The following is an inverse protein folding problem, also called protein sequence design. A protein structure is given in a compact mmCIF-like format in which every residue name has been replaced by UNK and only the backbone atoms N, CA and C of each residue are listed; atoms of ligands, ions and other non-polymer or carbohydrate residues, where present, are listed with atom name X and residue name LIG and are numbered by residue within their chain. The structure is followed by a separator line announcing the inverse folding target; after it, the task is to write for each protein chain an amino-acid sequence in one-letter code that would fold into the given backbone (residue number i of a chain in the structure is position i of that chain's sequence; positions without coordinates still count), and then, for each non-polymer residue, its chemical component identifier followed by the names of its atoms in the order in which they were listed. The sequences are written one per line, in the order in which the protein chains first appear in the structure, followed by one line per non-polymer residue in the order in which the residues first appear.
data_IF_459157562306
#
_entry.id   IF_459157562306
#
_cell.length_a   1.000
_cell.length_b   1.000
_cell.length_c   1.000
_cell.angle_alpha   90.00
_cell.angle_beta   90.00
_cell.angle_gamma   90.00
#
_symmetry.space_group_name_H-M   'P 1'
#
loop_
_entity.id
_entity.type
_entity.pdbx_description
1 polymer ?
#
# COMPACT_ATOMS: atom_id res chain seq x y z
N UNK A 1 25.40 -5.70 -11.23
CA UNK A 1 24.90 -6.73 -10.39
C UNK A 1 23.44 -5.62 -9.68
N UNK A 2 22.31 -6.12 -9.37
CA UNK A 2 21.11 -5.67 -9.13
C UNK A 2 21.24 -5.93 -7.52
N UNK A 3 20.91 -4.81 -6.81
CA UNK A 3 20.74 -5.18 -5.35
C UNK A 3 19.27 -4.45 -4.77
N UNK A 4 19.08 -5.00 -3.55
CA UNK A 4 18.45 -3.72 -2.74
C UNK A 4 18.77 -3.70 -1.13
N UNK A 5 18.58 -2.58 -0.83
CA UNK A 5 18.98 -1.95 0.72
C UNK A 5 18.64 -2.71 1.74
N UNK A 6 18.84 -3.83 2.23
CA UNK A 6 18.13 -4.78 3.40
C UNK A 6 17.82 -3.64 4.67
N UNK A 7 16.68 -3.44 5.15
CA UNK A 7 16.25 -2.60 6.20
C UNK A 7 16.11 -3.66 7.45
N UNK A 8 15.87 -2.83 8.51
CA UNK A 8 16.07 -3.31 9.90
C UNK A 8 14.67 -2.92 10.63
N UNK A 9 14.35 -3.78 10.63
CA UNK A 9 12.59 -3.93 11.61
C UNK A 9 12.12 -3.83 12.70
N UNK A 10 11.73 -2.73 13.48
CA UNK A 10 11.60 -2.98 14.90
C UNK A 10 10.40 -4.00 15.14
N UNK A 11 9.37 -3.98 13.96
CA UNK A 11 8.29 -4.29 14.47
C UNK A 11 7.59 -5.29 13.33
N UNK A 12 8.43 -6.56 13.46
CA UNK A 12 8.33 -7.47 11.86
C UNK A 12 6.62 -7.65 12.40
N UNK A 13 5.67 -7.42 13.16
CA UNK A 13 4.28 -7.71 13.08
C UNK A 13 3.54 -6.60 13.05
N UNK A 14 3.95 -5.72 11.83
CA UNK A 14 3.39 -4.43 11.17
C UNK A 14 2.93 -4.21 10.26
N UNK A 15 1.81 -4.26 9.07
CA UNK A 15 1.28 -3.93 8.12
C UNK A 15 2.50 -3.24 6.80
N UNK A 16 2.56 -2.06 7.55
CA UNK A 16 4.10 -1.98 7.13
C UNK A 16 5.31 -2.07 7.03
N UNK A 17 5.67 -3.26 7.89
CA UNK A 17 6.85 -4.03 8.02
C UNK A 17 6.80 -4.90 6.65
N UNK A 18 5.76 -5.66 6.70
CA UNK A 18 4.99 -6.90 5.78
C UNK A 18 5.43 -6.37 4.78
N UNK A 19 4.51 -5.10 3.84
CA UNK A 19 4.93 -4.91 2.83
C UNK A 19 6.15 -4.36 2.12
N UNK A 20 7.06 -4.27 3.24
CA UNK A 20 8.33 -3.77 2.86
C UNK A 20 9.37 -5.05 2.65
N UNK A 21 8.49 -6.62 3.85
CA UNK A 21 9.57 -7.79 4.08
C UNK A 21 8.95 -8.49 2.60
N UNK A 22 7.40 -8.47 2.33
CA UNK A 22 7.00 -9.10 0.96
C UNK A 22 8.09 -8.36 -0.06
N UNK A 23 8.30 -7.23 -0.20
CA UNK A 23 9.15 -6.27 -1.21
C UNK A 23 10.61 -6.98 -1.68
N UNK A 24 11.24 -7.56 -0.07
CA UNK A 24 12.52 -7.71 -0.19
C UNK A 24 12.64 -9.69 -0.76
N UNK A 25 11.72 -9.83 -0.51
CA UNK A 25 11.28 -11.45 -0.71
C UNK A 25 11.30 -11.73 -2.51
N UNK A 26 10.07 -10.90 -2.92
CA UNK A 26 10.40 -10.78 -4.27
C UNK A 26 11.46 -10.31 -5.12
N UNK A 27 12.18 -9.37 -4.36
CA UNK A 27 13.57 -8.54 -5.13
C UNK A 27 14.69 -10.06 -4.97
N UNK A 28 14.73 -10.61 -3.93
CA UNK A 28 15.72 -11.70 -3.77
C UNK A 28 15.31 -13.31 -4.86
N UNK A 29 13.97 -13.63 -4.93
CA UNK A 29 13.35 -14.56 -5.50
C UNK A 29 13.79 -14.14 -7.37
N UNK A 30 13.95 -13.02 -7.61
CA UNK A 30 14.07 -12.50 -8.86
C UNK A 30 15.56 -11.94 -8.97
N UNK A 31 16.62 -12.58 -8.24
CA UNK A 31 17.74 -12.23 -8.36
C UNK A 31 18.43 -11.19 -8.18
N UNK A 32 17.89 -10.26 -7.01
CA UNK A 32 18.76 -9.32 -6.35
C UNK A 32 19.38 -9.55 -4.98
N UNK A 33 20.29 -8.62 -4.83
CA UNK A 33 21.49 -9.77 -3.97
C UNK A 33 20.83 -8.42 -2.58
N UNK A 34 20.95 -8.70 -1.41
CA UNK A 34 20.73 -8.08 -0.60
C UNK A 34 22.33 -7.23 -0.04
N UNK A 35 22.26 -5.81 -0.23
CA UNK A 35 23.21 -4.97 0.10
C UNK A 35 22.60 -4.28 1.70
N UNK A 36 23.67 -4.92 2.68
CA UNK A 36 23.63 -4.24 4.17
C UNK A 36 24.59 -3.21 4.23
N UNK A 37 24.02 -2.26 4.90
CA UNK A 37 24.85 -0.55 5.40
C UNK A 37 25.48 -1.08 7.07
N UNK A 38 26.37 -1.17 7.14
CA UNK A 38 27.30 -0.67 7.89
C UNK A 38 27.63 0.53 8.33
N UNK A 39 28.14 0.88 9.70
CA UNK A 39 28.44 2.39 10.20
C UNK A 39 29.60 2.64 9.55
N UNK A 40 30.54 1.85 9.63
CA UNK A 40 31.82 1.87 8.65
C UNK A 40 31.74 1.65 7.35
N UNK A 41 30.83 1.16 6.44
CA UNK A 41 30.76 1.02 5.09
C UNK A 41 30.41 2.65 4.36
N UNK A 42 31.12 2.64 3.51
CA UNK A 42 30.67 3.85 2.42
C UNK A 42 30.33 3.17 1.87
N UNK A 43 29.01 3.12 0.49
CA UNK A 43 28.13 2.75 -0.33
C UNK A 43 29.54 2.24 -1.47
N UNK A 44 31.11 2.18 -0.79
CA UNK A 44 32.28 2.09 -2.17
C UNK A 44 32.37 0.63 -2.70
N UNK A 45 31.61 -0.68 -2.94
CA UNK A 45 31.98 -1.32 -3.84
C UNK A 45 30.93 -1.45 -4.74
N UNK A 46 30.17 -0.10 -5.32
CA UNK A 46 28.98 -0.14 -6.65
C UNK A 46 29.81 0.53 -7.24
N UNK A 47 29.73 -0.25 -8.85
CA UNK A 47 30.15 0.47 -9.59
C UNK A 47 28.81 0.92 -10.61
N UNK A 48 28.88 1.61 -11.67
CA UNK A 48 28.32 2.34 -12.58
C UNK A 48 27.48 1.47 -13.11
N UNK A 49 27.44 0.15 -13.09
CA UNK A 49 27.07 -0.82 -13.69
C UNK A 49 25.74 -1.66 -13.02
N UNK A 50 26.45 -1.32 -11.42
CA UNK A 50 25.37 -1.81 -10.41
C UNK A 50 23.81 -1.00 -10.29
N UNK A 51 23.17 -1.65 -10.04
CA UNK A 51 21.29 -1.16 -9.47
C UNK A 51 21.32 -1.07 -8.02
N UNK A 52 20.86 -0.33 -7.53
CA UNK A 52 20.29 -0.63 -5.96
C UNK A 52 18.95 -0.36 -5.58
N UNK A 53 17.40 -1.02 -5.26
CA UNK A 53 16.63 -0.99 -5.10
C UNK A 53 16.58 -0.42 -3.51
N UNK A 54 15.79 0.89 -3.47
CA UNK A 54 15.92 1.32 -1.68
C UNK A 54 14.45 1.77 -1.61
N UNK A 55 13.50 1.37 -0.61
CA UNK A 55 12.68 1.63 0.01
C UNK A 55 11.91 2.55 0.73
N UNK A 56 11.00 3.58 -0.01
CA UNK A 56 10.92 4.83 0.60
C UNK A 56 9.74 4.91 1.07
N UNK A 57 9.39 5.95 2.18
CA UNK A 57 10.49 6.49 3.10
C UNK A 57 11.82 5.45 3.67
N UNK A 58 12.45 6.23 3.39
CA UNK A 58 13.99 5.06 4.12
C UNK A 58 13.89 4.99 5.83
N UNK A 59 14.08 4.12 5.92
CA UNK A 59 13.94 3.64 7.71
C UNK A 59 15.15 3.77 8.71
N UNK A 60 15.92 4.19 8.02
CA UNK A 60 17.24 4.36 9.07
C UNK A 60 17.58 5.06 10.02
N UNK A 61 17.34 4.18 10.64
CA UNK A 61 17.07 5.05 12.10
C UNK A 61 18.49 5.52 12.67
N UNK A 62 20.07 5.50 12.83
CA UNK A 62 21.12 5.28 12.53
C UNK A 62 21.44 6.30 11.76
N UNK A 63 21.44 6.71 10.70
CA UNK A 63 22.18 7.63 9.50
C UNK A 63 21.24 8.67 9.50
N UNK A 64 22.08 9.82 9.79
CA UNK A 64 21.45 11.58 10.45
C UNK A 64 21.04 11.43 8.58
N UNK A 65 20.48 12.28 8.62
CA UNK A 65 19.83 12.88 7.20
C UNK A 65 20.56 13.77 6.11
N UNK A 66 21.97 13.91 6.82
CA UNK A 66 23.07 14.69 5.89
C UNK A 66 23.53 13.71 4.88
N UNK A 67 23.39 12.01 5.20
CA UNK A 67 24.34 11.18 4.93
C UNK A 67 23.27 10.86 3.44
N UNK A 68 21.87 10.58 3.79
CA UNK A 68 20.95 10.20 2.74
C UNK A 68 21.36 11.18 1.68
N UNK A 69 21.26 12.41 1.51
CA UNK A 69 21.55 13.69 0.44
C UNK A 69 22.91 13.28 -0.45
N UNK A 70 24.16 13.25 0.96
CA UNK A 70 25.82 12.91 0.43
C UNK A 70 25.82 12.06 -0.44
N UNK A 71 24.70 10.82 -0.01
CA UNK A 71 25.03 9.84 -0.98
C UNK A 71 24.45 9.61 -2.35
N UNK A 72 23.55 9.89 -2.06
CA UNK A 72 22.92 9.68 -4.07
C UNK A 72 23.37 11.39 -4.08
N UNK A 73 24.13 12.46 -3.96
CA UNK A 73 25.30 13.05 -4.74
C UNK A 73 26.67 12.55 -5.18
N UNK A 74 27.03 11.62 -4.52
CA UNK A 74 28.55 11.16 -5.14
C UNK A 74 28.44 9.61 -5.35
N UNK A 75 27.03 9.15 -5.65
CA UNK A 75 27.27 7.65 -6.27
C UNK A 75 27.37 7.35 -7.75
N UNK A 76 28.20 6.38 -7.88
CA UNK A 76 28.79 6.31 -9.11
C UNK A 76 27.89 4.47 -8.99
N UNK A 77 26.66 4.60 -9.43
CA UNK A 77 25.72 3.10 -9.36
C UNK A 77 24.13 4.07 -9.29
N UNK A 78 23.41 3.28 -10.15
CA UNK A 78 22.45 3.61 -10.59
C UNK A 78 21.15 3.32 -9.06
N UNK A 79 20.10 4.24 -8.52
CA UNK A 79 19.77 4.10 -7.31
C UNK A 79 18.14 4.10 -7.85
N UNK A 80 17.17 2.79 -7.67
CA UNK A 80 15.75 3.18 -8.07
C UNK A 80 15.11 3.36 -6.38
N UNK A 81 13.34 3.59 -6.69
CA UNK A 81 13.11 4.19 -5.10
C UNK A 81 12.00 3.13 -5.52
N UNK A 82 11.32 2.14 -4.57
CA UNK A 82 9.80 2.02 -4.48
C UNK A 82 9.45 2.72 -3.73
N UNK A 83 7.87 3.47 -3.52
CA UNK A 83 7.41 4.26 -2.54
C UNK A 83 6.60 3.30 -2.13
N UNK A 84 6.76 3.31 -0.44
CA UNK A 84 5.88 3.10 0.21
C UNK A 84 4.37 4.20 0.66
N UNK A 85 5.47 5.25 1.09
CA UNK A 85 4.44 6.36 1.52
C UNK A 85 5.25 7.53 1.12
N UNK A 86 4.47 8.37 0.93
CA UNK A 86 4.87 9.62 0.84
C UNK A 86 3.96 10.57 1.60
N UNK A 87 5.05 11.48 3.12
CA UNK A 87 4.26 12.19 4.01
C UNK A 87 4.00 13.48 3.63
N UNK A 88 4.28 13.59 2.79
CA UNK A 88 4.59 14.97 2.14
C UNK A 88 3.38 15.51 1.31
N UNK A 89 2.42 14.15 0.59
CA UNK A 89 1.49 13.95 0.18
C UNK A 89 0.31 13.98 0.76
N UNK A 90 0.21 13.21 1.79
CA UNK A 90 -0.76 12.77 2.89
C UNK A 90 -0.54 14.39 3.56
N UNK A 91 0.11 15.13 4.70
CA UNK A 91 0.24 15.80 4.66
C UNK A 91 -0.36 17.46 4.48
N UNK A 92 -1.57 17.61 3.31
CA UNK A 92 -1.75 18.53 2.46
C UNK A 92 -2.11 19.96 3.71
N UNK A 93 -2.92 19.49 4.58
CA UNK A 93 -3.45 20.65 5.58
C UNK A 93 -2.57 20.74 6.83
N UNK A 94 -2.03 22.12 6.55
CA UNK A 94 -1.17 23.51 7.33
C UNK A 94 -2.11 23.17 8.59
N UNK A 95 -2.12 23.20 9.94
CA UNK A 95 -3.20 24.08 10.67
C UNK A 95 -2.33 24.91 11.67
N UNK A 96 -1.17 25.00 11.52
CA UNK A 96 0.27 25.65 12.16
C UNK A 96 1.38 26.21 11.59
N UNK A 97 1.55 27.76 11.79
CA UNK A 97 2.63 28.05 11.53
C UNK A 97 4.00 27.04 11.28
N UNK A 98 4.13 26.00 12.79
CA UNK A 98 5.09 25.05 12.83
C UNK A 98 4.68 24.10 11.84
N UNK A 99 3.63 23.64 12.02
CA UNK A 99 2.86 22.73 10.63
C UNK A 99 3.58 22.59 9.32
N UNK A 100 3.42 23.88 8.76
CA UNK A 100 3.99 24.76 7.51
C UNK A 100 5.46 24.75 7.54
N UNK A 101 6.00 24.94 8.59
CA UNK A 101 8.04 24.92 8.46
C UNK A 101 8.15 23.59 8.18
N UNK A 102 7.62 22.73 8.95
CA UNK A 102 7.82 21.16 9.19
C UNK A 102 7.20 20.57 7.66
N UNK A 103 6.30 21.01 7.04
CA UNK A 103 5.72 20.72 5.84
C UNK A 103 6.53 21.24 4.97
N UNK A 104 6.93 21.92 4.68
CA UNK A 104 8.26 22.73 3.27
C UNK A 104 9.54 21.79 3.66
N UNK A 105 9.56 21.91 5.12
CA UNK A 105 11.22 20.89 5.29
C UNK A 105 10.80 19.26 4.43
N UNK A 106 9.92 19.28 5.23
CA UNK A 106 9.80 17.83 4.30
C UNK A 106 9.48 17.12 2.75
N UNK A 107 8.78 18.25 2.29
CA UNK A 107 8.83 18.56 1.10
C UNK A 107 9.73 18.10 0.22
N UNK A 108 10.75 19.17 0.62
CA UNK A 108 12.15 19.63 0.05
C UNK A 108 13.00 18.86 0.29
N UNK A 109 12.49 18.08 1.01
CA UNK A 109 13.82 16.88 1.37
C UNK A 109 13.72 15.83 0.73
N UNK A 110 11.98 15.19 0.38
CA UNK A 110 11.49 14.42 -0.20
C UNK A 110 11.59 14.18 -1.88
N UNK A 111 11.14 15.75 -2.10
CA UNK A 111 11.63 16.23 -3.55
C UNK A 111 13.55 16.03 -4.23
N UNK A 112 14.41 16.36 -3.24
CA UNK A 112 15.75 16.20 -3.32
C UNK A 112 16.03 14.92 -3.73
N UNK A 113 15.47 13.89 -2.80
CA UNK A 113 15.97 12.65 -2.96
C UNK A 113 15.33 12.05 -4.53
N UNK A 114 13.67 12.36 -4.43
CA UNK A 114 13.25 11.77 -6.10
C UNK A 114 13.72 12.37 -6.88
N UNK A 115 14.15 13.63 -7.33
CA UNK A 115 14.91 14.24 -8.22
C UNK A 115 16.19 13.26 -8.77
N UNK A 116 16.66 12.75 -7.51
CA UNK A 116 17.94 12.33 -7.60
C UNK A 116 18.76 11.21 -8.14
N UNK A 117 17.31 10.27 -7.82
CA UNK A 117 17.21 8.99 -8.00
C UNK A 117 16.87 8.52 -10.34
N UNK A 118 17.15 7.86 -10.46
CA UNK A 118 17.29 7.24 -11.65
C UNK A 118 15.53 6.81 -12.30
N UNK A 119 15.47 6.26 -11.06
CA UNK A 119 13.73 5.38 -11.37
C UNK A 119 13.06 5.53 -9.80
N UNK A 120 12.17 5.68 -10.11
CA UNK A 120 10.95 5.53 -9.39
C UNK A 120 9.78 4.66 -9.82
N UNK A 121 8.93 3.84 -8.47
CA UNK A 121 8.25 2.34 -8.48
C UNK A 121 6.91 3.36 -7.62
N UNK A 122 6.30 4.19 -8.20
CA UNK A 122 5.42 5.24 -7.66
C UNK A 122 4.00 3.37 -7.71
N UNK A 123 2.33 4.06 -6.27
CA UNK A 123 1.81 3.22 -6.43
C UNK A 123 0.38 2.90 -7.85
N UNK A 124 0.36 3.82 -8.12
CA UNK A 124 -0.49 4.28 -9.63
C UNK A 124 0.15 5.43 -10.29
N UNK A 125 -0.82 5.74 -11.73
CA UNK A 125 -0.78 6.56 -12.13
C UNK A 125 -1.60 8.15 -11.33
N UNK A 126 -2.20 7.97 -10.66
CA UNK A 126 -2.55 9.11 -9.99
C UNK A 126 -1.41 9.65 -8.97
N UNK A 127 -0.83 8.93 -8.37
CA UNK A 127 0.75 9.01 -7.39
C UNK A 127 1.79 9.88 -8.50
N UNK A 128 2.22 8.68 -9.48
CA UNK A 128 2.67 9.49 -10.86
C UNK A 128 2.63 10.76 -10.99
N UNK A 129 1.32 11.15 -11.47
CA UNK A 129 0.56 12.68 -12.00
C UNK A 129 0.94 13.47 -10.51
N UNK A 130 0.88 13.07 -9.37
CA UNK A 130 1.29 14.50 -8.53
C UNK A 130 3.18 14.66 -8.40
N UNK A 131 3.62 13.03 -8.33
CA UNK A 131 4.99 13.34 -8.77
C UNK A 131 5.48 14.27 -9.59
N UNK A 132 4.56 14.04 -11.15
CA UNK A 132 5.11 15.08 -11.99
C UNK A 132 4.76 16.23 -11.59
N UNK A 133 3.06 16.98 -11.10
CA UNK A 133 3.51 18.29 -10.88
C UNK A 133 4.22 18.51 -9.65
N UNK A 134 5.06 17.52 -8.82
CA UNK A 134 6.22 18.33 -8.05
C UNK A 134 7.05 18.62 -8.96
N UNK A 135 7.43 18.01 -10.33
CA UNK A 135 8.54 18.69 -11.09
C UNK A 135 9.47 17.26 -11.24
N UNK A 136 9.04 16.22 -10.93
CA UNK A 136 9.83 14.94 -11.05
C UNK A 136 9.44 14.87 -12.92
N UNK A 137 10.74 13.95 -13.32
CA UNK A 137 10.76 13.36 -14.79
C UNK A 137 9.58 12.46 -14.89
N UNK A 138 8.62 12.82 -15.84
CA UNK A 138 8.09 11.55 -15.81
C UNK A 138 8.36 10.21 -16.35
N UNK A 139 9.46 10.02 -17.02
CA UNK A 139 10.11 9.04 -17.61
C UNK A 139 11.04 8.33 -16.80
N UNK A 140 10.89 8.74 -15.42
CA UNK A 140 11.86 8.26 -14.54
C UNK A 140 10.54 7.44 -13.66
N UNK A 141 8.99 7.42 -13.64
CA UNK A 141 8.46 7.08 -13.21
C UNK A 141 7.42 5.71 -13.53
N UNK A 142 7.53 4.44 -13.16
CA UNK A 142 6.72 3.30 -13.52
C UNK A 142 5.62 3.36 -12.45
N UNK A 143 4.52 2.81 -12.79
CA UNK A 143 3.21 2.73 -11.78
C UNK A 143 3.32 1.13 -11.68
N UNK A 144 3.31 0.91 -10.35
CA UNK A 144 3.34 -0.77 -9.80
C UNK A 144 1.88 -1.32 -9.72
N UNK A 145 0.62 -0.68 -9.77
CA UNK A 145 -0.80 -0.58 -9.69
C UNK A 145 -1.35 -1.15 -8.46
N UNK A 146 -0.87 -2.41 -7.78
CA UNK A 146 -1.00 -2.59 -6.88
C UNK A 146 -0.13 -3.49 -6.10
N UNK A 147 0.45 -3.19 -4.52
CA UNK A 147 1.39 -3.75 -3.38
C UNK A 147 1.14 -5.57 -4.13
N UNK A 148 2.05 -5.85 -3.94
CA UNK A 148 1.89 -7.99 -3.89
C UNK A 148 1.78 -8.18 -2.31
N UNK A 149 0.95 -8.98 -1.99
CA UNK A 149 1.67 -9.27 -0.47
C UNK A 149 1.51 -11.62 -0.49
N UNK A 150 2.77 -11.68 -0.07
CA UNK A 150 2.78 -13.23 0.18
C UNK A 150 2.37 -13.48 1.41
N UNK A 151 1.51 -14.53 0.87
CA UNK A 151 0.73 -15.45 1.85
C UNK A 151 1.75 -16.90 2.06
N UNK A 152 2.68 -17.36 2.78
CA UNK A 152 2.85 -18.62 3.62
C UNK A 152 1.96 -19.25 3.50
N UNK A 153 1.26 -21.01 2.91
CA UNK A 153 0.18 -21.85 3.11
C UNK A 153 -0.67 -21.23 3.37
N UNK A 154 -1.43 -20.40 1.98
CA UNK A 154 -2.37 -20.02 1.62
C UNK A 154 -3.49 -21.23 1.47
N UNK A 155 -4.31 -20.68 2.24
CA UNK A 155 -5.69 -21.66 2.23
C UNK A 155 -6.74 -20.93 1.62
N UNK A 156 -7.04 -22.03 0.52
CA UNK A 156 -7.72 -21.51 -0.96
C UNK A 156 -9.87 -22.02 -0.20
N UNK A 157 -10.14 -22.59 0.88
CA UNK A 157 -11.42 -22.97 1.32
C UNK A 157 -11.78 -21.81 2.02
N UNK A 158 -12.16 -20.85 1.29
CA UNK A 158 -13.05 -19.80 1.46
C UNK A 158 -14.56 -20.20 1.50
N UNK A 159 -14.72 -19.91 2.98
CA UNK A 159 -16.93 -19.46 2.84
C UNK A 159 -16.77 -17.83 2.40
N UNK A 160 -17.66 -17.53 1.70
CA UNK A 160 -18.27 -16.23 1.03
C UNK A 160 -19.70 -15.77 1.72
N UNK A 161 -19.61 -15.00 2.31
CA UNK A 161 -21.25 -14.56 2.89
C UNK A 161 -21.07 -13.27 2.18
N UNK A 162 -21.52 -12.72 1.16
CA UNK A 162 -21.58 -11.53 0.45
C UNK A 162 -22.31 -10.24 1.47
N UNK A 163 -22.92 -10.42 2.61
CA UNK A 163 -23.89 -9.83 3.78
C UNK A 163 -22.71 -9.56 4.72
N UNK A 164 -21.30 -10.31 4.63
CA UNK A 164 -20.35 -9.37 5.83
C UNK A 164 -19.03 -8.83 4.80
N UNK A 165 -18.95 -8.21 5.92
CA UNK A 165 -17.67 -7.12 4.87
C UNK A 165 -16.72 -7.23 6.62
N UNK A 166 -15.58 -7.08 5.34
CA UNK A 166 -14.10 -7.84 6.26
C UNK A 166 -13.58 -6.01 6.57
N UNK A 167 -13.07 -5.66 7.53
CA UNK A 167 -12.34 -4.86 7.80
C UNK A 167 -11.09 -5.50 8.61
N UNK A 168 -10.26 -5.17 7.89
CA UNK A 168 -8.62 -5.47 8.71
C UNK A 168 -8.14 -4.05 8.52
N UNK A 169 -6.44 -4.11 9.58
CA UNK A 169 -5.82 -3.45 9.93
C UNK A 169 -5.72 -2.70 11.66
N UNK A 170 -5.33 -1.71 11.76
CA UNK A 170 -4.79 -0.82 12.87
C UNK A 170 -6.21 0.10 12.92
N UNK A 171 -6.72 -0.03 13.66
CA UNK A 171 -7.90 0.84 13.96
C UNK A 171 -7.46 2.34 15.11
N UNK A 172 -6.44 2.81 14.51
CA UNK A 172 -5.82 4.52 15.07
C UNK A 172 -6.88 5.24 15.26
N UNK A 173 -7.77 6.05 16.25
CA UNK A 173 -8.86 6.70 15.69
C UNK A 173 -8.73 7.67 14.51
N UNK A 174 -7.22 8.01 14.24
CA UNK A 174 -7.27 9.42 13.09
C UNK A 174 -6.98 9.06 12.06
N UNK A 175 -6.92 7.57 11.35
CA UNK A 175 -7.23 6.68 10.35
C UNK A 175 -8.37 6.19 10.07
N UNK A 176 -9.46 5.90 11.61
CA UNK A 176 -10.46 5.55 11.67
C UNK A 176 -11.52 5.38 11.91
N UNK A 177 -11.65 6.79 12.00
CA UNK A 177 -12.93 7.41 12.80
C UNK A 177 -14.00 7.04 12.37
N UNK A 178 -14.02 6.17 11.15
CA UNK A 178 -15.46 6.31 10.44
C UNK A 178 -15.70 4.90 11.26
N UNK A 179 -15.10 4.46 11.31
CA UNK A 179 -15.65 2.71 12.10
C UNK A 179 -16.30 2.78 13.51
N UNK A 180 -16.55 3.96 13.67
CA UNK A 180 -17.66 4.47 15.06
C UNK A 180 -18.86 4.43 14.43
N UNK A 181 -19.07 4.55 13.29
CA UNK A 181 -20.12 5.10 12.68
C UNK A 181 -20.20 4.38 11.39
N UNK A 182 -20.55 2.80 11.75
CA UNK A 182 -20.73 2.13 10.83
C UNK A 182 -21.97 1.89 10.66
N UNK A 183 -22.59 1.66 9.37
CA UNK A 183 -24.49 1.49 9.10
C UNK A 183 -24.84 0.37 9.39
N UNK A 184 -26.44 1.00 10.14
CA UNK A 184 -26.88 -0.63 10.78
C UNK A 184 -26.31 -2.11 9.89
N UNK A 185 -26.58 -1.87 8.67
CA UNK A 185 -26.23 -3.03 7.65
C UNK A 185 -25.34 -2.39 6.65
N UNK A 186 -24.72 -3.34 5.93
CA UNK A 186 -24.16 -4.87 6.27
C UNK A 186 -24.07 -5.54 7.41
N UNK A 187 -23.66 -6.19 7.74
CA UNK A 187 -22.51 -7.36 8.83
C UNK A 187 -21.05 -6.76 8.90
N UNK A 188 -20.22 -5.89 9.44
CA UNK A 188 -18.88 -6.22 9.55
C UNK A 188 -18.38 -7.21 10.56
N UNK A 189 -17.09 -7.65 10.39
CA UNK A 189 -16.05 -8.60 10.26
C UNK A 189 -14.99 -7.40 10.80
N UNK A 190 -14.61 -7.71 11.62
CA UNK A 190 -13.10 -6.29 12.73
C UNK A 190 -12.09 -7.46 12.75
N UNK A 191 -10.86 -6.77 12.08
CA UNK A 191 -9.83 -8.17 12.50
C UNK A 191 -8.32 -6.78 12.90
N UNK A 192 -8.35 -6.52 13.69
CA UNK A 192 -7.25 -5.70 14.12
C UNK A 192 -6.50 -5.23 15.40
N UNK A 193 -6.03 -4.61 15.89
CA UNK A 193 -5.51 -4.25 16.94
C UNK A 193 -6.14 -2.44 17.34
N UNK A 194 -5.99 -1.88 18.42
CA UNK A 194 -6.16 -0.42 18.67
C UNK A 194 -8.09 -0.60 18.09
N UNK A 195 -8.91 -1.33 18.05
CA UNK A 195 -10.48 -1.50 17.76
C UNK A 195 -11.22 -1.46 19.23
N UNK A 196 -12.28 -0.29 19.93
CA UNK A 196 -12.85 -0.55 21.13
C UNK A 196 -13.79 -1.35 20.62
N UNK A 197 -13.77 -2.68 21.52
CA UNK A 197 -14.80 -3.78 21.24
C UNK A 197 -15.57 -3.55 22.44
N UNK A 198 -16.15 -2.54 23.05
CA UNK A 198 -16.94 -3.13 24.15
C UNK A 198 -18.13 -2.10 23.33
N UNK A 199 -19.25 -2.89 24.12
CA UNK A 199 -20.59 -2.34 23.56
C UNK A 199 -20.85 -2.01 21.89
N UNK A 200 -20.77 -3.32 21.05
CA UNK A 200 -20.60 -2.78 20.07
C UNK A 200 -22.10 -2.98 19.07
N UNK A 201 -22.80 -2.11 18.68
CA UNK A 201 -23.50 -2.40 17.39
C UNK A 201 -23.92 -4.22 16.92
N UNK A 202 -24.92 -4.66 17.06
CA UNK A 202 -25.36 -6.20 16.73
C UNK A 202 -24.58 -6.45 15.59
N UNK A 203 -24.64 -5.75 14.82
CA UNK A 203 -23.86 -5.94 13.01
C UNK A 203 -22.35 -5.90 13.01
N UNK A 204 -21.73 -5.72 14.37
CA UNK A 204 -20.33 -5.16 14.38
C UNK A 204 -19.96 -6.30 15.14
N UNK A 205 -18.70 -7.43 14.27
CA UNK A 205 -18.06 -8.69 14.85
C UNK A 205 -16.63 -8.37 15.19
N UNK A 206 -15.97 -8.56 16.70
CA UNK A 206 -14.61 -8.60 16.73
C UNK A 206 -14.17 -9.68 16.37
N UNK A 207 -12.89 -9.90 15.53
CA UNK A 207 -12.58 -11.23 15.40
C UNK A 207 -11.21 -10.92 16.16
N UNK A 208 -10.83 -10.25 16.87
CA UNK A 208 -9.28 -10.26 17.06
C UNK A 208 -8.26 -9.87 16.24
N UNK A 209 -6.74 -9.87 16.80
CA UNK A 209 -5.90 -9.47 15.94
C UNK A 209 -4.69 -10.71 15.93
N UNK A 210 -4.65 -10.57 14.54
CA UNK A 210 -3.48 -11.41 14.09
C UNK A 210 -2.29 -11.25 13.64
N UNK A 211 -0.78 -11.95 13.46
CA UNK A 211 -0.13 -11.27 12.42
C UNK A 211 -0.37 -11.38 11.01
N UNK A 212 -0.04 -10.20 10.38
CA UNK A 212 -0.04 -10.15 8.78
C UNK A 212 0.08 -11.98 7.87
N UNK A 213 0.90 -12.65 8.39
CA UNK A 213 1.10 -13.85 7.73
C UNK A 213 -0.23 -14.91 8.05
N UNK A 214 -0.66 -14.47 9.21
CA UNK A 214 -2.22 -15.69 9.61
C UNK A 214 -3.32 -14.95 9.23
N UNK A 215 -3.46 -13.89 9.09
CA UNK A 215 -4.64 -13.06 8.84
C UNK A 215 -4.88 -13.60 7.13
N UNK A 216 -4.58 -13.72 6.86
CA UNK A 216 -5.57 -14.38 5.77
C UNK A 216 -6.02 -15.22 5.49
N UNK A 217 -5.80 -16.35 6.62
CA UNK A 217 -6.24 -17.67 6.83
C UNK A 217 -7.91 -17.70 7.40
N UNK A 218 -7.53 -16.47 8.65
CA UNK A 218 -8.52 -16.35 9.46
C UNK A 218 -9.87 -15.08 8.57
N UNK A 219 -9.75 -14.74 7.72
CA UNK A 219 -10.54 -13.89 6.98
C UNK A 219 -11.53 -14.57 6.68
N UNK A 220 -13.04 -14.40 6.84
CA UNK A 220 -14.36 -15.02 6.83
C UNK A 220 -15.38 -14.02 6.46
N UNK A 221 -16.16 -13.90 5.58
CA UNK A 221 -17.07 -12.86 4.96
C UNK A 221 -16.91 -12.88 3.05
N UNK A 222 -17.47 -11.93 3.32
CA UNK A 222 -17.76 -11.68 1.42
C UNK A 222 -16.92 -10.57 0.73
N UNK A 223 -16.96 -9.20 1.30
CA UNK A 223 -15.91 -8.33 0.45
C UNK A 223 -14.99 -7.76 1.44
N UNK A 224 -14.06 -7.09 1.27
CA UNK A 224 -12.94 -6.59 2.20
C UNK A 224 -13.03 -5.03 1.77
N UNK A 225 -12.98 -4.05 3.08
CA UNK A 225 -13.27 -3.38 2.62
C UNK A 225 -12.21 -1.79 2.70
N UNK A 226 -11.76 -1.16 1.69
CA UNK A 226 -10.76 -0.44 1.32
C UNK A 226 -11.40 0.84 2.12
N UNK A 227 -11.06 1.36 3.34
CA UNK A 227 -11.68 2.80 3.80
C UNK A 227 -11.17 3.28 4.34
N UNK A 228 -10.34 4.86 4.54
CA UNK A 228 -9.83 5.03 5.48
C UNK A 228 -10.59 6.39 6.14
N UNK A 229 -10.18 7.42 6.67
CA UNK A 229 -10.69 8.45 7.67
C UNK A 229 -11.62 8.96 8.54
N UNK A 230 -11.92 9.89 8.66
CA UNK A 230 -12.69 10.73 9.58
C UNK A 230 -15.00 10.31 9.54
N UNK A 231 -14.95 10.17 8.26
CA UNK A 231 -16.60 9.58 8.26
C UNK A 231 -16.53 8.44 7.20
N UNK A 232 -18.08 7.90 7.35
CA UNK A 232 -18.62 6.53 6.87
C UNK A 232 -19.72 7.31 5.63
N UNK A 233 -19.73 8.25 5.72
CA UNK A 233 -20.20 9.41 4.42
C UNK A 233 -19.17 9.55 3.35
N UNK A 234 -18.38 9.43 3.19
CA UNK A 234 -17.07 9.52 2.33
C UNK A 234 -15.80 9.39 3.45
N UNK A 235 -14.49 9.23 2.49
CA UNK A 235 -13.28 9.78 2.64
C UNK A 235 -13.09 10.66 3.19
N UNK A 236 -12.90 11.21 4.18
CA UNK A 236 -12.67 12.58 4.45
C UNK A 236 -10.99 12.70 5.17
N UNK A 237 -10.78 13.62 6.14
CA UNK A 237 -9.41 13.95 6.61
C UNK A 237 -8.15 13.56 5.81
N UNK A 238 -7.30 13.81 6.69
CA UNK A 238 -5.83 13.51 5.96
C UNK A 238 -5.58 11.88 5.13
N UNK A 239 -6.35 11.26 5.88
CA UNK A 239 -5.76 9.73 5.39
C UNK A 239 -6.82 9.14 4.28
N UNK A 240 -8.20 9.65 4.46
CA UNK A 240 -8.98 9.49 3.81
C UNK A 240 -8.91 10.43 2.05
N UNK A 241 -8.58 11.33 2.11
CA UNK A 241 -8.07 12.32 0.97
C UNK A 241 -6.88 11.69 0.61
N UNK A 242 -5.96 10.96 1.10
CA UNK A 242 -4.80 10.18 0.46
C UNK A 242 -5.42 9.31 -0.49
N UNK A 243 -6.54 8.61 0.04
CA UNK A 243 -6.81 7.52 -0.93
C UNK A 243 -6.83 7.92 -2.72
N UNK A 244 -6.73 9.37 -2.52
CA UNK A 244 -7.19 9.75 -3.80
C UNK A 244 -6.19 9.57 -4.74
N UNK A 245 -5.03 9.00 -3.59
CA UNK A 245 -3.38 9.13 -4.65
C UNK A 245 -2.68 7.64 -4.46
N UNK A 246 -3.16 7.18 -3.23
CA UNK A 246 -2.41 5.83 -2.73
C UNK A 246 -3.28 4.76 -2.56
N UNK A 247 -2.36 3.47 -2.88
CA UNK A 247 -3.05 2.26 -2.18
C UNK A 247 -3.02 1.70 -1.05
N UNK A 248 -4.09 1.81 -0.53
CA UNK A 248 -3.95 0.73 1.16
C UNK A 248 -3.25 -0.17 0.79
N UNK A 249 -2.19 -0.79 1.73
CA UNK A 249 -1.88 -2.67 1.50
C UNK A 249 -2.91 -3.72 2.12
N UNK A 250 -4.12 -3.07 2.84
CA UNK A 250 -5.46 -3.77 2.98
C UNK A 250 -5.97 -4.25 1.47
N UNK A 251 -6.08 -3.46 0.88
CA UNK A 251 -6.28 -3.81 -0.96
C UNK A 251 -5.68 -5.40 -1.03
N UNK A 252 -4.90 -5.10 -1.00
CA UNK A 252 -3.42 -6.60 -1.61
C UNK A 252 -4.02 -7.78 -0.43
N UNK A 253 -4.12 -7.46 0.68
CA UNK A 253 -4.68 -7.94 1.60
C UNK A 253 -5.91 -9.13 0.83
N UNK A 254 -6.87 -8.10 0.95
CA UNK A 254 -8.05 -8.77 0.95
C UNK A 254 -8.35 -9.12 -0.61
N UNK A 255 -7.63 -9.21 -1.59
CA UNK A 255 -7.31 -9.61 -2.86
C UNK A 255 -6.67 -10.92 -3.24
N UNK A 256 -5.39 -10.99 -2.26
CA UNK A 256 -4.35 -12.15 -1.83
C UNK A 256 -5.14 -12.93 -1.51
N UNK A 257 -6.24 -13.11 -0.28
CA UNK A 257 -6.96 -13.98 0.28
C UNK A 257 -8.30 -14.48 -0.65
N UNK A 258 -8.77 -13.94 -1.40
CA UNK A 258 -9.50 -14.08 -2.35
C UNK A 258 -10.71 -13.13 -2.40
N UNK A 259 -10.76 -12.41 -1.71
CA UNK A 259 -11.99 -11.71 -1.26
C UNK A 259 -12.11 -10.03 -2.38
N UNK A 260 -13.03 -10.44 -3.17
CA UNK A 260 -13.61 -8.78 -3.54
C UNK A 260 -13.42 -7.63 -2.87
N UNK A 261 -13.29 -6.56 -3.69
CA UNK A 261 -13.11 -5.26 -2.47
C UNK A 261 -14.19 -4.30 -2.70
N UNK A 262 -14.25 -3.29 -1.89
CA UNK A 262 -15.31 -2.36 -1.14
C UNK A 262 -14.30 -1.19 -1.46
N UNK A 263 -14.36 -0.26 -2.63
CA UNK A 263 -13.56 1.07 -2.40
C UNK A 263 -14.37 2.05 -2.69
N UNK A 264 -13.65 3.26 -2.20
CA UNK A 264 -14.30 4.49 -2.45
C UNK A 264 -14.19 4.76 -4.00
N UNK A 265 -15.19 5.50 -4.38
CA UNK A 265 -15.54 5.65 -5.65
C UNK A 265 -14.49 6.95 -5.99
N UNK A 266 -13.85 7.66 -5.67
CA UNK A 266 -12.49 8.22 -5.40
C UNK A 266 -11.62 8.17 -5.32
N UNK A 267 -11.34 6.86 -4.95
CA UNK A 267 -10.19 6.88 -5.13
C UNK A 267 -9.06 6.70 -5.68
N UNK A 268 -7.54 6.13 -5.79
CA UNK A 268 -6.74 5.73 -6.83
C UNK A 268 -7.20 4.28 -7.60
N UNK A 269 -7.74 3.53 -6.33
CA UNK A 269 -8.26 2.02 -6.84
C UNK A 269 -8.89 1.74 -7.30
N UNK A 270 -9.77 2.90 -7.63
CA UNK A 270 -11.22 2.67 -8.16
C UNK A 270 -11.26 2.48 -9.89
N UNK A 271 -10.52 2.71 -10.43
CA UNK A 271 -9.81 2.15 -12.19
C UNK A 271 -9.06 1.12 -11.82
N UNK A 272 -8.45 0.37 -11.01
CA UNK A 272 -7.98 -0.84 -10.94
C UNK A 272 -9.23 -1.80 -10.70
N UNK A 273 -10.04 -1.34 -9.65
CA UNK A 273 -11.15 -2.46 -9.30
C UNK A 273 -12.16 -2.50 -10.41
N UNK A 274 -12.36 -1.29 -11.43
CA UNK A 274 -13.35 -1.50 -12.39
C UNK A 274 -12.68 -1.87 -13.67
N UNK A 275 -10.98 -1.96 -13.94
CA UNK A 275 -10.35 -2.54 -15.06
C UNK A 275 -10.37 -3.97 -15.10
N UNK A 276 -10.29 -4.81 -13.80
CA UNK A 276 -10.45 -6.15 -13.29
C UNK A 276 -11.67 -6.75 -12.88
N UNK A 277 -12.83 -6.17 -12.82
CA UNK A 277 -13.66 -6.61 -12.45
C UNK A 277 -14.04 -7.43 -10.84
N UNK A 278 -13.06 -6.83 -9.41
CA UNK A 278 -12.35 -7.57 -9.01
C UNK A 278 -13.48 -6.57 -7.68
N UNK A 279 -14.48 -6.03 -7.39
CA UNK A 279 -14.78 -5.37 -6.20
C UNK A 279 -16.37 -4.36 -7.33
N UNK A 280 -16.49 -3.83 -6.19
CA UNK A 280 -17.29 -2.52 -5.87
C UNK A 280 -16.92 -1.11 -5.46
N UNK A 281 -17.65 -0.18 -6.22
CA UNK A 281 -17.36 1.24 -5.85
C UNK A 281 -18.43 1.86 -5.08
N UNK A 282 -18.41 2.90 -3.98
CA UNK A 282 -19.39 3.27 -3.41
C UNK A 282 -18.77 4.48 -3.17
N UNK A 283 -19.80 5.04 -2.86
CA UNK A 283 -19.39 7.03 -2.27
C UNK A 283 -19.64 7.28 -1.00
N UNK A 284 -20.30 6.09 -0.14
CA UNK A 284 -20.49 6.04 1.16
C UNK A 284 -20.87 4.55 1.52
N UNK A 285 -20.05 4.43 3.00
CA UNK A 285 -20.46 2.56 3.43
C UNK A 285 -22.02 2.99 3.69
N UNK A 286 -22.81 4.11 3.59
CA UNK A 286 -24.52 4.07 3.74
C UNK A 286 -25.10 3.01 2.45
N UNK A 287 -24.55 3.23 1.39
CA UNK A 287 -24.68 2.54 0.15
C UNK A 287 -24.41 1.12 0.29
N UNK A 288 -23.64 0.81 0.92
CA UNK A 288 -23.23 -0.48 0.74
C UNK A 288 -24.09 -1.66 0.44
N UNK A 289 -25.36 -1.57 1.53
CA UNK A 289 -26.51 -2.45 1.67
C UNK A 289 -27.32 -2.70 0.99
N UNK A 290 -27.56 -1.32 -0.24
CA UNK A 290 -28.47 -1.46 -1.33
C UNK A 290 -27.67 -1.56 -2.48
N UNK A 291 -26.08 -1.36 -2.72
CA UNK A 291 -25.49 -2.33 -3.54
C UNK A 291 -25.27 -3.15 -3.43
N UNK A 292 -25.26 -4.34 -2.17
CA UNK A 292 -24.89 -5.37 -2.25
C UNK A 292 -26.50 -6.20 -2.62
N UNK A 293 -27.45 -5.94 -2.34
CA UNK A 293 -28.84 -6.14 -3.10
C UNK A 293 -28.79 -5.95 -4.35
N UNK A 294 -28.57 -5.14 -4.92
CA UNK A 294 -28.40 -5.35 -6.69
C UNK A 294 -27.75 -5.98 -7.46
N UNK A 295 -26.56 -6.93 -6.79
CA UNK A 295 -25.39 -7.78 -6.95
C UNK A 295 -26.44 -9.16 -6.85
N UNK A 296 -26.71 -9.81 -8.30
CA UNK A 296 -26.83 -11.07 -8.24
C UNK A 296 -25.86 -11.95 -8.00
N UNK A 297 -26.47 -13.55 -7.35
CA UNK A 297 -25.42 -14.66 -7.30
C UNK A 297 -24.54 -15.01 -8.41
N UNK A 298 -24.68 -14.54 -9.69
CA UNK A 298 -23.97 -14.91 -10.78
C UNK A 298 -22.68 -13.70 -10.65
N UNK A 299 -23.38 -12.58 -10.90
CA UNK A 299 -22.37 -11.33 -10.38
C UNK A 299 -21.45 -11.45 -9.14
N UNK A 300 -22.02 -11.83 -8.63
CA UNK A 300 -21.17 -11.89 -7.15
C UNK A 300 -19.49 -13.16 -7.73
N UNK A 301 -20.58 -14.13 -7.67
CA UNK A 301 -19.26 -15.18 -8.14
C UNK A 301 -18.43 -14.65 -9.15
N UNK A 302 -18.50 -13.91 -10.10
CA UNK A 302 -17.85 -13.71 -11.32
C UNK A 302 -17.16 -11.90 -10.77
N UNK A 303 -17.31 -11.33 -9.51
CA UNK A 303 -16.32 -11.18 -8.59
C UNK A 303 -15.23 -11.82 -7.77
N UNK A 304 -15.88 -12.70 -7.17
CA UNK A 304 -14.83 -13.62 -6.56
C UNK A 304 -13.82 -14.65 -7.36
N UNK A 305 -14.17 -14.94 -8.68
CA UNK A 305 -13.06 -15.91 -9.40
C UNK A 305 -12.07 -14.37 -9.91
N UNK A 306 -12.69 -13.28 -10.55
CA UNK A 306 -11.92 -12.46 -10.74
C UNK A 306 -10.59 -11.78 -9.39
N UNK A 307 -11.26 -11.63 -8.06
CA UNK A 307 -10.06 -11.46 -7.36
C UNK A 307 -9.34 -12.45 -6.89
N UNK A 308 -9.71 -13.78 -7.33
CA UNK A 308 -8.87 -15.56 -6.65
C UNK A 308 -7.84 -15.08 -7.92
N UNK A 309 -8.48 -14.84 -9.51
CA UNK A 309 -6.94 -14.37 -10.29
C UNK A 309 -5.94 -13.92 -9.91
N UNK A 310 -6.92 -12.20 -9.65
CA UNK A 310 -5.69 -11.45 -9.15
C UNK A 310 -4.79 -11.59 -7.38
N UNK A 311 -5.47 -12.57 -6.67
CA UNK A 311 -5.15 -12.93 -5.71
C UNK A 311 -3.65 -13.54 -5.26
N UNK A 312 -3.87 -14.65 -7.09
CA UNK A 312 -2.91 -15.36 -7.40
C UNK A 312 -1.50 -14.53 -7.63
N UNK A 313 -2.21 -13.68 -8.87
CA UNK A 313 -0.94 -12.76 -8.94
C UNK A 313 0.20 -11.77 -7.51
N UNK A 314 -0.61 -11.33 -7.04
CA UNK A 314 -0.28 -11.14 -5.56
C UNK A 314 0.79 -11.59 -4.85
N UNK A 315 -0.02 -12.88 -4.73
CA UNK A 315 0.81 -13.30 -4.09
C UNK A 315 2.37 -14.17 -4.50
N UNK A 316 2.15 -14.04 -5.93
CA UNK A 316 3.63 -14.45 -6.76
C UNK A 316 4.36 -12.82 -7.00
N UNK A 317 4.21 -12.16 -6.60
CA UNK A 317 5.41 -11.04 -6.48
C UNK A 317 4.78 -10.35 -8.09
N UNK A 318 3.99 -10.96 -8.95
CA UNK A 318 3.42 -10.22 -9.84
C UNK A 318 3.63 -8.33 -10.19
N UNK A 319 3.52 -8.01 -9.76
CA UNK A 319 2.82 -6.45 -9.52
C UNK A 319 4.89 -5.52 -9.66
N UNK A 320 5.04 -5.80 -8.63
CA UNK A 320 6.50 -5.27 -8.39
C UNK A 320 7.67 -6.15 -9.15
N UNK A 321 7.37 -7.74 -9.81
CA UNK A 321 8.40 -7.70 -10.30
C UNK A 321 8.30 -7.30 -11.68
N UNK A 322 7.08 -7.36 -12.35
CA UNK A 322 6.19 -6.42 -13.85
C UNK A 322 6.81 -4.68 -13.38
N UNK A 323 6.87 -4.22 -12.73
CA UNK A 323 7.94 -2.83 -12.00
C UNK A 323 8.94 -2.88 -12.46
N UNK A 324 9.55 -3.66 -11.58
CA UNK A 324 10.84 -3.89 -11.60
C UNK A 324 11.49 -4.09 -13.58
N UNK A 325 11.20 -4.79 -14.00
CA UNK A 325 11.46 -5.41 -15.25
C UNK A 325 11.63 -3.51 -15.93
N UNK A 326 10.41 -3.10 -15.89
CA UNK A 326 9.73 -2.10 -16.59
C UNK A 326 10.95 -0.81 -16.32
N UNK A 327 11.56 -0.71 -15.24
CA UNK A 327 12.38 0.23 -14.84
C UNK A 327 13.81 -0.25 -14.92
N UNK A 328 14.15 -1.10 -15.13
CA UNK A 328 15.57 -1.28 -16.32
C UNK A 328 15.19 -1.57 -17.94
N UNK A 329 14.03 -1.08 -17.88
CA UNK A 329 14.05 -1.20 -19.65
C UNK A 329 14.20 0.33 -19.95
N UNK A 330 13.49 1.27 -19.88
CA UNK A 330 13.31 2.74 -19.59
C UNK A 330 14.48 3.16 -19.83
N UNK A 331 15.37 2.49 -18.95
CA UNK A 331 16.73 3.53 -18.47
C UNK A 331 17.82 3.19 -19.70
N UNK A 332 17.40 2.08 -20.28
CA UNK A 332 18.49 1.24 -21.43
C UNK A 332 17.95 2.02 -22.48
N UNK A 333 16.74 2.94 -22.78
CA UNK A 333 16.88 3.66 -23.97
C UNK A 333 16.76 5.21 -23.97
N UNK A 334 17.44 5.77 -22.65
CA UNK A 334 17.83 7.26 -22.41
C UNK A 334 19.18 7.40 -21.94
#
# INVERSE_FOLDING_TARGET
MKYFLKETYEKANHAGSKARMDAEKIMLDNGYLEYVLTESQNFNPLTKDDVIILQFPLLWQSLKKQIRIKFLKKRNFKAYLLIHDIESLRNKKIKSFSDFKYSIIHLLQNKTVLERVDGIIAHNDKMKSELVKMGINKEKIVSLEIFDYLIPDFNEDKNYDKDKILLAGNFDIRKTRYARNLPEMPEFEIYGINFESENLPNNVHYKGAFTPDELPNQLQGGFGLVWDGDSAHTCSGMYGEYLKINIPHKASLYLASGFPIIVWKQSALADFVRNNNCGILVNSLFEIAETLKSISEDEYKELIKNSKRIGEKIRQGHYLKTALEKCGREIVKS
#
